data_IF_232463975670
#
_entry.id   IF_232463975670
#
_cell.length_a   1.000
_cell.length_b   1.000
_cell.length_c   1.000
_cell.angle_alpha   90.00
_cell.angle_beta   90.00
_cell.angle_gamma   90.00
#
_symmetry.space_group_name_H-M   'P 1'
#
loop_
_entity.id
_entity.type
_entity.pdbx_description
1 polymer ?
#
# COMPACT_ATOMS: atom_id res chain seq x y z
N UNK A 1 3.46 -8.22 3.19
CA UNK A 1 2.18 -7.83 3.40
C UNK A 1 1.22 -8.77 3.11
N UNK A 2 0.86 -9.12 4.00
CA UNK A 2 -0.39 -10.18 4.01
C UNK A 2 -1.67 -9.11 4.37
N UNK A 3 -2.80 -9.58 3.76
CA UNK A 3 -4.03 -8.05 3.57
C UNK A 3 -4.93 -8.77 4.27
N UNK A 4 -5.54 -7.43 5.06
CA UNK A 4 -6.58 -7.52 6.29
C UNK A 4 -7.33 -8.52 5.97
N UNK A 5 -8.00 -8.59 4.77
CA UNK A 5 -9.11 -9.57 4.49
C UNK A 5 -8.70 -10.50 3.53
N UNK A 6 -8.88 -11.94 3.46
CA UNK A 6 -8.68 -12.99 2.55
C UNK A 6 -10.11 -13.69 2.14
N UNK A 7 -10.38 -13.50 1.14
CA UNK A 7 -11.26 -14.19 0.31
C UNK A 7 -11.50 -15.44 -0.40
N UNK A 8 -12.62 -16.23 -1.05
CA UNK A 8 -11.90 -17.46 -2.24
C UNK A 8 -11.74 -16.59 -3.40
N UNK A 9 -10.54 -17.10 -4.03
CA UNK A 9 -10.57 -16.31 -5.21
C UNK A 9 -9.73 -15.02 -5.35
N UNK A 10 -9.47 -14.72 -3.92
CA UNK A 10 -8.41 -13.44 -3.78
C UNK A 10 -6.82 -13.35 -4.96
N UNK A 11 -7.18 -12.81 -5.48
CA UNK A 11 -5.61 -12.82 -6.21
C UNK A 11 -4.50 -12.07 -5.28
N UNK A 12 -3.27 -12.13 -5.72
CA UNK A 12 -2.15 -11.87 -4.67
C UNK A 12 -1.88 -10.73 -5.01
N UNK A 13 -1.46 -10.38 -3.25
CA UNK A 13 -1.12 -8.61 -3.03
C UNK A 13 -0.41 -8.53 -4.30
N UNK A 14 -0.34 -7.25 -4.65
CA UNK A 14 0.76 -6.65 -5.91
C UNK A 14 0.59 -4.95 -5.73
N UNK A 15 1.69 -4.32 -5.79
CA UNK A 15 2.32 -3.05 -5.91
C UNK A 15 2.84 -2.52 -7.53
N UNK A 16 1.77 -1.83 -8.03
CA UNK A 16 1.83 -1.60 -9.75
C UNK A 16 1.89 -0.05 -9.84
N UNK A 17 2.62 0.44 -10.53
CA UNK A 17 2.90 1.71 -10.90
C UNK A 17 2.78 1.99 -12.30
N UNK A 18 2.53 3.13 -12.67
CA UNK A 18 2.55 3.84 -14.19
C UNK A 18 3.46 4.80 -14.46
N UNK A 19 4.21 4.45 -15.20
CA UNK A 19 5.66 5.24 -15.27
C UNK A 19 5.20 6.39 -16.85
N UNK A 20 5.77 7.32 -16.96
CA UNK A 20 5.91 8.11 -18.12
C UNK A 20 7.15 7.90 -18.95
N UNK A 21 6.96 8.73 -20.09
CA UNK A 21 8.05 8.61 -21.08
C UNK A 21 9.62 8.97 -20.69
N UNK A 22 9.41 9.43 -19.43
CA UNK A 22 11.03 9.99 -18.46
C UNK A 22 10.75 8.77 -17.54
N UNK A 23 10.57 8.38 -17.66
CA UNK A 23 10.75 6.42 -16.64
C UNK A 23 10.10 7.48 -14.77
N UNK A 24 9.44 8.63 -14.83
CA UNK A 24 8.70 9.07 -13.39
C UNK A 24 7.70 8.72 -13.19
N UNK A 25 7.79 8.14 -12.03
CA UNK A 25 6.13 7.20 -11.53
C UNK A 25 5.19 8.09 -11.55
N UNK A 26 4.30 8.36 -12.19
CA UNK A 26 2.70 8.57 -12.35
C UNK A 26 1.36 8.42 -11.09
N UNK A 27 1.42 7.03 -11.33
CA UNK A 27 0.22 6.73 -10.61
C UNK A 27 0.99 5.17 -9.93
N UNK A 28 0.31 4.90 -8.53
CA UNK A 28 0.34 4.02 -7.57
C UNK A 28 -0.94 2.89 -7.56
N UNK A 29 -0.38 1.74 -8.22
CA UNK A 29 -1.92 0.57 -7.41
C UNK A 29 -1.21 -0.32 -7.05
N UNK A 30 -2.30 -0.02 -5.33
CA UNK A 30 -1.85 -1.35 -4.32
C UNK A 30 -3.50 -1.68 -4.22
N UNK A 31 -2.53 -2.93 -5.23
CA UNK A 31 -3.76 -4.37 -5.60
C UNK A 31 -4.04 -5.04 -4.38
N UNK A 32 -5.03 -5.76 -3.99
CA UNK A 32 -5.75 -6.60 -3.01
C UNK A 32 -4.71 -6.11 -1.52
N UNK A 33 -4.69 -5.21 -1.35
CA UNK A 33 -3.50 -5.00 -0.56
C UNK A 33 -4.05 -4.01 1.10
N UNK A 34 -5.16 -3.35 0.07
CA UNK A 34 -6.04 -2.69 1.29
C UNK A 34 -4.89 -1.28 2.30
N UNK A 35 -4.05 -1.17 1.79
CA UNK A 35 -3.00 -0.81 2.57
C UNK A 35 -4.00 0.63 3.54
N UNK A 36 -5.18 0.79 3.31
CA UNK A 36 -6.03 2.14 3.91
C UNK A 36 -6.47 1.35 5.31
N UNK A 37 -6.73 0.28 5.25
CA UNK A 37 -7.56 -0.49 5.74
C UNK A 37 -6.49 -0.56 7.56
N UNK A 38 -4.89 -0.73 6.92
CA UNK A 38 -4.31 -0.35 8.14
C UNK A 38 -3.75 0.79 8.43
N UNK A 39 -4.51 1.92 7.90
CA UNK A 39 -4.13 3.26 8.59
C UNK A 39 -5.54 3.43 9.51
N UNK A 40 -6.27 2.85 9.08
CA UNK A 40 -8.06 3.29 9.15
C UNK A 40 -8.17 2.58 11.24
N UNK A 41 -7.08 1.77 11.33
CA UNK A 41 -7.77 0.40 12.29
C UNK A 41 -6.19 0.43 13.35
N UNK A 42 -5.52 1.17 13.25
CA UNK A 42 -4.74 0.97 13.78
C UNK A 42 -4.43 1.06 15.05
N UNK A 43 -4.81 1.97 15.96
CA UNK A 43 -5.34 2.04 16.82
C UNK A 43 -6.23 1.25 18.37
N UNK A 44 -6.75 0.50 16.79
CA UNK A 44 -7.37 -0.56 17.63
C UNK A 44 -6.71 -2.14 17.88
N UNK A 45 -5.42 -2.21 17.34
CA UNK A 45 -4.15 -3.15 17.64
C UNK A 45 -4.58 -4.65 16.90
N UNK A 46 -5.38 -4.58 16.32
CA UNK A 46 -5.95 -5.99 16.01
C UNK A 46 -5.32 -6.48 14.42
N UNK A 47 -4.60 -5.95 13.96
CA UNK A 47 -4.02 -6.24 13.01
C UNK A 47 -2.84 -6.09 13.14
N UNK A 48 -2.15 -6.80 12.37
CA UNK A 48 -0.23 -7.21 12.39
C UNK A 48 0.87 -5.70 12.13
N UNK A 49 1.06 -5.64 13.77
CA UNK A 49 1.86 -4.31 13.44
C UNK A 49 3.01 -4.09 12.25
N UNK A 50 3.43 -5.23 12.20
CA UNK A 50 4.31 -5.76 11.00
C UNK A 50 4.09 -4.57 8.98
N UNK A 51 2.82 -5.30 9.24
CA UNK A 51 1.98 -5.05 8.06
C UNK A 51 1.28 -3.89 7.97
N UNK A 52 0.70 -3.19 9.68
CA UNK A 52 0.74 -1.50 9.33
C UNK A 52 1.43 -1.17 9.42
N UNK A 53 2.87 -1.38 9.84
CA UNK A 53 4.20 -0.20 9.73
C UNK A 53 4.48 -0.48 8.57
N UNK A 54 4.41 -1.47 7.77
CA UNK A 54 4.38 -1.81 6.05
C UNK A 54 3.91 -0.76 5.39
N UNK A 55 2.26 -0.46 5.58
CA UNK A 55 1.55 0.47 5.15
C UNK A 55 1.37 1.39 5.26
N UNK A 56 2.00 2.29 5.87
CA UNK A 56 2.70 3.45 6.69
C UNK A 56 4.30 3.86 6.13
N UNK A 57 4.73 3.40 5.89
CA UNK A 57 5.83 3.16 4.78
C UNK A 57 5.51 3.72 3.66
N UNK A 58 4.99 2.73 2.91
CA UNK A 58 4.59 3.00 1.29
C UNK A 58 3.85 4.53 1.26
N UNK A 59 2.73 4.40 2.13
CA UNK A 59 1.95 6.21 2.21
C UNK A 59 3.06 6.67 2.41
N UNK A 60 4.09 6.90 3.18
CA UNK A 60 4.81 8.17 3.31
C UNK A 60 6.01 8.33 2.42
N UNK A 61 6.06 6.94 2.09
CA UNK A 61 7.41 7.02 0.33
C UNK A 61 6.34 7.72 -0.79
N UNK A 62 4.93 7.05 -1.02
CA UNK A 62 4.46 8.19 -2.04
C UNK A 62 3.92 9.26 -2.22
N UNK A 63 3.59 10.12 -0.82
CA UNK A 63 3.59 11.33 -0.86
C UNK A 63 5.17 11.87 -0.81
N UNK A 64 6.30 11.70 -0.34
CA UNK A 64 7.38 12.23 -0.54
C UNK A 64 8.20 12.18 -1.90
N UNK A 65 7.92 10.82 -2.28
CA UNK A 65 8.17 10.76 -3.78
C UNK A 65 7.17 12.00 -5.02
N UNK A 66 6.07 12.20 -4.58
CA UNK A 66 5.58 12.85 -5.41
C UNK A 66 5.42 14.61 -5.08
N UNK A 67 6.38 14.92 -3.86
CA UNK A 67 6.55 15.99 -3.31
C UNK A 67 8.04 16.09 -3.83
N UNK A 68 8.97 15.47 -4.42
CA UNK A 68 10.11 15.44 -4.90
C UNK A 68 10.68 15.11 -6.01
N UNK A 69 10.31 14.44 -6.81
CA UNK A 69 10.33 13.98 -8.25
C UNK A 69 9.29 14.13 -9.58
#
# INVERSE_FOLDING_TARGET
MEPPYVFPGQRPVEFLGLRDSHGRLQMVLNNNNDISEFWEWLDRGEMSIHDAATAFHFGINYVLYAMTH
#
